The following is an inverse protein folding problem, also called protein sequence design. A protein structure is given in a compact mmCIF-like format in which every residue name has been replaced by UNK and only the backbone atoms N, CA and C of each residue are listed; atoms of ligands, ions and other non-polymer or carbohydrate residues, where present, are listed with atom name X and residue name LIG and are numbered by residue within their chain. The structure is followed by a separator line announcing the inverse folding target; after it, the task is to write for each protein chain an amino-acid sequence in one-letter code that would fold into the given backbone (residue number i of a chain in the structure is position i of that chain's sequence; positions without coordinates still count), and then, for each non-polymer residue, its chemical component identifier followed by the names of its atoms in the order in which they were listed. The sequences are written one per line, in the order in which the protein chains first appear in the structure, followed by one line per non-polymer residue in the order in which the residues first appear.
data_IF_649965260697
#
_entry.id   IF_649965260697
#
_cell.length_a   1.000
_cell.length_b   1.000
_cell.length_c   1.000
_cell.angle_alpha   90.00
_cell.angle_beta   90.00
_cell.angle_gamma   90.00
#
_symmetry.space_group_name_H-M   'P 1'
#
loop_
_entity.id
_entity.type
_entity.pdbx_description
1 polymer ?
#
# COMPACT_ATOMS: atom_id res chain seq x y z
N UNK A 1 -25.42 -30.05 -22.01
CA UNK A 1 -23.64 -29.78 -22.29
C UNK A 1 -22.82 -28.79 -21.87
N UNK A 2 -23.95 -27.17 -21.70
CA UNK A 2 -23.14 -25.90 -21.25
C UNK A 2 -23.37 -25.98 -19.66
N UNK A 3 -24.00 -26.60 -19.33
CA UNK A 3 -23.97 -26.12 -17.45
C UNK A 3 -22.97 -27.34 -16.84
N UNK A 4 -22.30 -28.71 -17.94
CA UNK A 4 -21.31 -29.65 -17.09
C UNK A 4 -20.43 -28.80 -16.98
N UNK A 5 -20.22 -27.77 -18.35
CA UNK A 5 -18.75 -27.19 -18.66
C UNK A 5 -18.81 -26.24 -17.13
N UNK A 6 -19.36 -25.11 -16.90
CA UNK A 6 -20.09 -24.19 -16.24
C UNK A 6 -19.78 -25.04 -14.70
N UNK A 7 -20.26 -25.68 -14.24
CA UNK A 7 -20.15 -26.76 -12.88
C UNK A 7 -18.42 -27.16 -13.17
N UNK A 8 -17.72 -27.50 -13.99
CA UNK A 8 -16.20 -27.65 -13.98
C UNK A 8 -15.55 -27.05 -13.91
N UNK A 9 -15.63 -25.97 -14.60
CA UNK A 9 -15.07 -25.13 -14.18
C UNK A 9 -14.84 -24.11 -13.06
N UNK A 10 -16.31 -24.22 -12.08
CA UNK A 10 -16.16 -24.01 -11.00
C UNK A 10 -16.12 -24.70 -9.81
N UNK A 11 -15.75 -25.86 -10.15
CA UNK A 11 -14.87 -27.10 -9.54
C UNK A 11 -13.67 -27.21 -9.21
N UNK A 12 -13.12 -26.60 -10.83
CA UNK A 12 -11.65 -26.43 -10.73
C UNK A 12 -10.75 -25.00 -10.59
N UNK A 13 -12.04 -24.24 -10.10
CA UNK A 13 -11.85 -22.96 -9.70
C UNK A 13 -11.63 -23.18 -8.25
N UNK A 14 -12.67 -24.26 -7.71
CA UNK A 14 -12.70 -24.08 -6.29
C UNK A 14 -11.25 -24.83 -5.82
N UNK A 15 -11.10 -26.12 -6.71
CA UNK A 15 -10.00 -27.20 -6.60
C UNK A 15 -8.69 -26.40 -6.37
N UNK A 16 -8.12 -24.96 -7.40
CA UNK A 16 -6.89 -24.42 -7.25
C UNK A 16 -7.33 -23.50 -5.66
N UNK A 17 -8.44 -23.14 -5.58
CA UNK A 17 -8.44 -22.55 -4.31
C UNK A 17 -7.81 -23.54 -2.24
N UNK A 18 -8.45 -24.70 -3.06
CA UNK A 18 -8.18 -25.87 -2.17
C UNK A 18 -6.45 -26.52 -1.80
N UNK A 19 -5.63 -25.87 -2.93
CA UNK A 19 -4.29 -25.82 -3.14
C UNK A 19 -3.61 -24.82 -2.34
N UNK A 20 -4.25 -23.72 -1.47
CA UNK A 20 -4.21 -23.47 -0.34
C UNK A 20 -4.96 -24.26 0.87
N UNK A 21 -4.41 -25.57 0.75
CA UNK A 21 -4.76 -26.07 2.31
C UNK A 21 -3.79 -26.15 3.44
N UNK A 22 -3.56 -25.25 3.23
CA UNK A 22 -2.21 -24.61 4.64
C UNK A 22 -2.83 -23.10 5.09
N UNK A 23 -4.59 -22.90 4.81
CA UNK A 23 -4.76 -21.84 5.79
C UNK A 23 -6.21 -22.59 6.46
N UNK A 24 -5.58 -23.11 7.88
CA UNK A 24 -5.60 -23.10 9.01
C UNK A 24 -6.01 -21.87 9.66
N UNK A 25 -7.41 -21.35 9.43
CA UNK A 25 -7.41 -20.03 10.05
C UNK A 25 -7.88 -19.15 8.85
N UNK A 26 -8.40 -19.13 8.21
CA UNK A 26 -9.18 -17.68 7.49
C UNK A 26 -10.11 -17.39 8.37
N UNK A 27 -8.99 -16.34 9.42
CA UNK A 27 -10.02 -15.85 10.15
C UNK A 27 -11.12 -14.66 9.50
N UNK A 28 -12.17 -15.14 10.00
CA UNK A 28 -13.34 -14.34 9.36
C UNK A 28 -13.38 -13.27 9.32
N UNK A 29 -12.39 -12.49 10.61
CA UNK A 29 -11.51 -11.14 10.70
C UNK A 29 -10.75 -10.55 9.50
N UNK A 30 -10.09 -11.59 9.15
CA UNK A 30 -9.21 -11.78 7.85
C UNK A 30 -9.78 -11.33 6.69
N UNK A 31 -10.16 -12.53 6.14
CA UNK A 31 -11.47 -12.51 4.79
C UNK A 31 -12.41 -11.03 5.32
N UNK A 32 -12.90 -10.62 5.92
CA UNK A 32 -13.66 -9.84 6.00
C UNK A 32 -12.99 -8.04 5.39
N UNK A 33 -11.51 -8.33 6.65
CA UNK A 33 -10.21 -7.05 6.22
C UNK A 33 -9.96 -7.18 5.04
N UNK A 34 -9.28 -8.33 4.20
CA UNK A 34 -9.53 -8.42 2.93
C UNK A 34 -10.65 -7.78 1.86
N UNK A 35 -11.89 -8.67 1.93
CA UNK A 35 -12.65 -7.78 1.29
C UNK A 35 -12.88 -6.25 1.42
N UNK A 36 -12.94 -5.54 2.58
CA UNK A 36 -12.89 -3.87 2.91
C UNK A 36 -11.52 -3.90 2.30
N UNK A 37 -10.63 -4.19 2.31
CA UNK A 37 -9.21 -4.01 1.62
C UNK A 37 -9.11 -3.71 0.37
N UNK A 38 -9.84 -4.94 -0.32
CA UNK A 38 -10.10 -4.70 -1.64
C UNK A 38 -11.38 -3.91 -2.58
N UNK A 39 -12.30 -3.86 -1.10
CA UNK A 39 -13.29 -2.48 -1.52
C UNK A 39 -12.70 -1.37 -1.55
N UNK A 40 -12.29 -0.75 -0.59
CA UNK A 40 -11.15 0.32 -0.46
C UNK A 40 -9.99 0.29 -1.66
N UNK A 41 -9.64 -0.81 -1.71
CA UNK A 41 -8.60 -0.72 -2.84
C UNK A 41 -9.33 0.00 -4.32
N UNK A 42 -10.71 -1.05 -4.64
CA UNK A 42 -11.11 -0.65 -6.13
C UNK A 42 -11.94 0.86 -5.84
N UNK A 43 -12.03 1.35 -4.50
CA UNK A 43 -12.69 2.69 -4.38
C UNK A 43 -12.23 3.67 -3.97
N UNK A 44 -10.57 3.84 -3.75
CA UNK A 44 -9.67 4.56 -3.10
C UNK A 44 -9.72 5.77 -3.78
N UNK A 45 -10.52 6.63 -2.74
CA UNK A 45 -10.48 8.28 -2.73
C UNK A 45 -8.76 9.00 -3.03
N UNK A 46 -8.48 9.75 -3.97
CA UNK A 46 -7.29 10.42 -3.83
C UNK A 46 -7.22 10.87 -1.89
N UNK A 47 -8.07 11.42 -1.36
CA UNK A 47 -8.17 11.34 0.38
C UNK A 47 -7.20 9.72 0.91
N UNK A 48 -8.01 8.92 0.19
CA UNK A 48 -7.69 7.63 0.94
C UNK A 48 -6.04 7.19 0.39
N UNK A 49 -5.65 7.79 -0.76
CA UNK A 49 -4.65 7.36 -0.73
C UNK A 49 -3.35 8.30 -0.60
N UNK A 50 -3.76 8.86 -0.08
CA UNK A 50 -3.27 10.16 0.40
C UNK A 50 -2.79 9.73 2.08
N UNK A 51 -3.84 9.12 2.74
CA UNK A 51 -4.06 8.74 4.28
C UNK A 51 -2.77 7.36 3.87
N UNK A 52 -3.44 6.23 3.49
CA UNK A 52 -2.49 5.46 3.19
C UNK A 52 -0.77 6.09 2.99
N UNK A 53 -0.55 6.67 1.98
CA UNK A 53 0.83 7.25 1.74
C UNK A 53 1.58 7.59 2.99
N UNK A 54 0.85 8.38 3.54
CA UNK A 54 1.27 9.16 4.98
C UNK A 54 1.41 8.16 6.04
N UNK A 55 0.90 7.35 5.84
CA UNK A 55 0.76 6.45 7.31
C UNK A 55 2.03 5.64 6.90
N UNK A 56 2.34 5.04 5.90
CA UNK A 56 3.39 4.20 5.15
C UNK A 56 4.66 4.89 5.36
N UNK A 57 5.02 6.37 5.44
CA UNK A 57 6.11 7.05 5.48
C UNK A 57 6.35 7.38 7.05
N UNK A 58 5.24 7.51 7.97
CA UNK A 58 5.62 7.58 9.41
C UNK A 58 5.62 6.08 10.08
N UNK A 59 5.84 5.23 9.36
CA UNK A 59 6.12 3.52 9.69
C UNK A 59 7.54 3.27 9.77
N UNK A 60 7.64 4.17 8.18
CA UNK A 60 9.06 4.20 7.53
C UNK A 60 9.76 4.57 8.42
N UNK A 61 9.60 6.31 8.66
CA UNK A 61 10.51 7.03 9.20
C UNK A 61 10.74 6.76 10.92
N UNK A 62 9.76 5.93 11.71
CA UNK A 62 9.66 5.51 12.97
C UNK A 62 10.98 4.57 12.69
N UNK A 63 11.29 3.63 11.58
CA UNK A 63 12.16 2.52 11.68
C UNK A 63 13.49 3.14 11.67
N UNK A 64 13.61 4.12 10.45
CA UNK A 64 14.91 4.65 10.28
C UNK A 64 15.38 6.02 10.70
N UNK A 65 16.44 6.28 11.32
CA UNK A 65 17.04 7.65 11.56
C UNK A 65 17.75 8.45 10.09
N UNK A 66 16.52 9.46 10.21
CA UNK A 66 16.63 10.89 9.80
C UNK A 66 18.00 11.54 9.66
N UNK A 67 18.61 11.29 8.61
CA UNK A 67 19.88 11.77 8.42
C UNK A 67 19.76 13.59 8.98
N UNK A 68 20.76 13.88 9.93
CA UNK A 68 21.21 15.54 10.33
C UNK A 68 21.30 16.12 8.28
N UNK A 69 20.35 17.24 9.00
CA UNK A 69 20.53 18.42 7.83
C UNK A 69 21.88 19.08 7.98
N UNK A 70 23.18 18.89 8.36
CA UNK A 70 24.41 19.17 8.11
C UNK A 70 25.35 18.42 7.58
N UNK A 71 25.04 17.03 7.02
CA UNK A 71 25.43 16.05 6.66
C UNK A 71 25.64 16.35 5.15
N UNK A 72 26.44 15.77 4.56
CA UNK A 72 27.23 16.07 3.18
C UNK A 72 25.54 15.77 2.34
N UNK A 73 25.12 15.14 2.60
CA UNK A 73 23.51 14.35 1.53
C UNK A 73 22.50 15.38 2.27
N UNK A 74 22.51 15.89 3.57
CA UNK A 74 21.25 16.67 3.75
C UNK A 74 21.51 18.21 3.16
N UNK A 75 22.55 18.54 2.92
CA UNK A 75 22.83 19.72 2.46
C UNK A 75 22.91 19.68 0.92
N UNK A 76 23.15 19.11 -0.12
CA UNK A 76 22.68 18.26 -1.03
C UNK A 76 21.34 18.59 -1.20
N UNK A 77 20.43 17.57 -0.59
CA UNK A 77 18.83 17.73 -0.56
C UNK A 77 18.54 18.85 -0.60
N UNK A 78 18.72 19.80 0.14
CA UNK A 78 18.41 21.05 0.49
C UNK A 78 18.76 22.16 -0.74
N UNK A 79 19.61 21.82 -1.35
CA UNK A 79 19.88 22.15 -2.82
C UNK A 79 18.94 22.03 -3.87
N UNK A 80 18.69 20.77 -3.96
CA UNK A 80 17.69 19.99 -4.92
C UNK A 80 16.27 20.69 -4.20
N UNK A 81 15.87 20.73 -3.26
CA UNK A 81 14.55 20.73 -2.35
C UNK A 81 13.60 22.77 -2.92
N UNK A 82 15.40 23.09 -2.60
CA UNK A 82 14.89 24.65 -3.47
C UNK A 82 14.44 24.95 -4.69
N UNK A 83 15.10 23.81 -5.12
CA UNK A 83 14.84 23.97 -6.94
C UNK A 83 13.49 23.00 -7.12
N UNK A 84 12.77 22.60 -6.34
CA UNK A 84 11.68 21.21 -6.35
C UNK A 84 10.64 21.89 -5.88
N UNK A 85 10.83 22.89 -5.11
CA UNK A 85 10.09 23.65 -4.49
C UNK A 85 9.32 23.28 -3.12
N UNK A 86 8.48 23.85 -2.09
CA UNK A 86 8.28 23.23 -1.35
C UNK A 86 6.35 23.01 -0.96
N UNK A 87 5.85 23.03 -2.15
CA UNK A 87 4.23 22.86 -2.82
C UNK A 87 4.21 22.23 -4.11
N UNK A 88 3.59 20.80 -4.64
CA UNK A 88 2.79 20.46 -5.31
C UNK A 88 1.37 19.95 -5.32
N UNK A 89 1.02 21.22 -6.22
CA UNK A 89 -0.39 21.22 -6.34
C UNK A 89 -1.49 21.09 -5.16
N UNK A 90 -1.17 22.32 -4.34
CA UNK A 90 -1.42 22.45 -2.84
C UNK A 90 -1.20 22.05 -1.73
N UNK A 91 0.00 20.77 -2.10
CA UNK A 91 0.65 19.75 -1.15
C UNK A 91 1.29 20.18 -0.65
N UNK A 92 2.07 20.34 0.85
CA UNK A 92 3.07 20.82 1.23
C UNK A 92 3.95 19.82 1.20
N UNK A 93 5.17 19.77 1.00
CA UNK A 93 5.83 19.08 0.46
C UNK A 93 7.43 18.99 1.34
N UNK A 94 8.02 17.99 2.18
CA UNK A 94 8.61 17.76 3.04
C UNK A 94 9.89 16.80 2.93
N UNK A 95 11.23 17.43 2.45
CA UNK A 95 12.23 16.56 1.61
C UNK A 95 13.42 16.18 2.57
N UNK A 96 13.46 14.58 3.39
CA UNK A 96 14.29 14.19 4.31
C UNK A 96 14.50 12.86 3.28
N UNK A 97 16.02 12.71 4.03
CA UNK A 97 16.83 11.35 3.86
C UNK A 97 16.88 10.93 5.26
N UNK A 98 16.01 9.70 4.94
CA UNK A 98 16.02 8.92 6.38
C UNK A 98 17.22 7.47 5.87
#
# INVERSE_FOLDING_TARGET
MKNTKLLLAIATSAALLTGCQNTHGIDTNMAISSGLNAYKAATLSDADAKAIANQGCAEMDSGNQVASKSSKYGKRLAKIAKALGNNINGTPVNYRFI
#
